data_IF_572693201984
#
_entry.id   IF_572693201984
#
_cell.length_a   1.000
_cell.length_b   1.000
_cell.length_c   1.000
_cell.angle_alpha   90.00
_cell.angle_beta   90.00
_cell.angle_gamma   90.00
#
_symmetry.space_group_name_H-M   'P 1'
#
loop_
_entity.id
_entity.type
_entity.pdbx_description
1 polymer ?
#
# COMPACT_ATOMS: atom_id res chain seq x y z
N UNK A 1 -19.63 -7.80 2.80
CA UNK A 1 -19.82 -6.37 2.32
C UNK A 1 -18.65 -5.99 1.93
N UNK A 2 -17.64 -5.75 0.90
CA UNK A 2 -16.50 -5.32 0.78
C UNK A 2 -16.55 -3.92 0.73
N UNK A 3 -15.51 -3.47 2.09
CA UNK A 3 -15.01 -2.42 1.90
C UNK A 3 -14.23 -1.11 0.60
N UNK A 4 -14.28 -1.96 -0.47
CA UNK A 4 -13.15 -1.04 -1.20
C UNK A 4 -14.23 -0.58 -2.23
N UNK A 5 -14.13 0.11 -2.62
CA UNK A 5 -14.84 0.34 -4.27
C UNK A 5 -14.22 0.60 -5.46
N UNK A 6 -14.56 -0.08 -6.40
CA UNK A 6 -14.07 0.01 -7.70
C UNK A 6 -14.28 1.36 -8.27
N UNK A 7 -13.44 2.21 -9.31
CA UNK A 7 -12.70 3.26 -9.46
C UNK A 7 -12.71 2.52 -11.30
N UNK A 8 -13.28 3.83 -11.95
CA UNK A 8 -12.32 3.70 -13.29
C UNK A 8 -10.80 3.35 -13.77
N UNK A 9 -10.13 2.68 -13.80
CA UNK A 9 -8.89 2.93 -14.16
C UNK A 9 -8.65 4.35 -14.62
N UNK A 10 -8.80 5.16 -15.60
CA UNK A 10 -8.92 6.58 -16.37
C UNK A 10 -8.57 7.35 -15.21
N UNK A 11 -9.46 6.86 -14.37
CA UNK A 11 -9.86 8.20 -12.94
C UNK A 11 -9.18 7.94 -11.86
N UNK A 12 -8.17 6.78 -11.56
CA UNK A 12 -7.53 6.73 -10.47
C UNK A 12 -6.04 7.95 -9.87
N UNK A 13 -6.00 8.23 -11.12
CA UNK A 13 -4.72 9.47 -10.67
C UNK A 13 -5.47 10.52 -10.17
N UNK A 14 -6.52 11.14 -10.28
CA UNK A 14 -7.50 11.98 -9.14
C UNK A 14 -6.96 11.74 -7.50
N UNK A 15 -7.09 10.02 -7.05
CA UNK A 15 -7.46 9.61 -5.98
C UNK A 15 -5.77 10.25 -5.29
N UNK A 16 -4.46 10.66 -5.90
CA UNK A 16 -2.97 10.87 -6.06
C UNK A 16 -3.25 12.02 -5.73
N UNK A 17 -3.57 12.88 -6.82
CA UNK A 17 -2.94 14.48 -7.04
C UNK A 17 -2.83 15.51 -5.79
N UNK A 18 -3.45 15.28 -5.44
CA UNK A 18 -3.48 15.99 -3.92
C UNK A 18 -2.36 15.59 -2.90
N UNK A 19 -1.69 14.22 -2.83
CA UNK A 19 -0.65 13.30 -2.19
C UNK A 19 -0.77 13.08 -0.91
N UNK A 20 -2.61 12.49 -0.42
CA UNK A 20 -3.00 11.87 0.32
C UNK A 20 -1.39 10.60 0.98
N UNK A 21 -1.67 10.31 2.10
CA UNK A 21 -0.95 9.11 2.19
C UNK A 21 -2.08 7.54 2.28
N UNK A 22 -1.15 7.26 1.28
CA UNK A 22 -1.58 5.81 1.03
C UNK A 22 -0.73 4.75 1.86
N UNK A 23 -1.65 3.26 1.84
CA UNK A 23 -1.29 1.97 1.92
C UNK A 23 -0.66 1.37 0.46
N UNK A 24 0.84 0.90 0.99
CA UNK A 24 1.61 -0.37 -0.01
C UNK A 24 1.66 -1.24 0.66
N UNK A 25 0.84 -2.10 -0.46
CA UNK A 25 1.09 -3.41 -0.08
C UNK A 25 2.13 -4.40 -0.92
N UNK A 26 2.25 -5.22 -0.29
CA UNK A 26 3.46 -6.15 -0.46
C UNK A 26 3.47 -7.90 -0.28
N UNK A 27 4.42 -8.55 -0.86
CA UNK A 27 4.03 -9.74 -0.71
C UNK A 27 5.75 -10.51 -0.71
N UNK A 28 6.04 -12.00 -0.38
CA UNK A 28 7.36 -12.15 -0.66
C UNK A 28 6.72 -13.50 -1.45
N UNK A 29 7.26 -13.78 -2.42
CA UNK A 29 7.17 -14.31 -3.35
C UNK A 29 7.63 -15.90 -3.20
N UNK A 30 8.11 -16.19 -1.81
CA UNK A 30 8.68 -17.35 -1.09
C UNK A 30 7.87 -18.13 -0.20
N UNK A 31 7.38 -16.69 0.63
CA UNK A 31 6.76 -17.23 1.98
C UNK A 31 5.55 -17.01 2.29
N UNK A 32 5.31 -16.59 1.19
CA UNK A 32 3.61 -15.99 1.12
C UNK A 32 3.21 -15.05 2.51
N UNK A 33 4.30 -13.70 3.45
CA UNK A 33 4.02 -13.29 4.13
C UNK A 33 4.10 -11.91 3.25
N UNK A 34 2.82 -11.27 4.15
CA UNK A 34 2.73 -10.30 3.22
C UNK A 34 3.10 -8.75 4.38
N UNK A 35 2.71 -7.66 3.41
CA UNK A 35 3.09 -6.70 4.67
C UNK A 35 2.59 -5.52 4.08
N UNK A 36 2.53 -4.19 4.69
CA UNK A 36 1.71 -3.29 4.30
C UNK A 36 2.36 -2.05 5.05
N UNK A 37 2.10 -1.01 4.46
CA UNK A 37 3.43 0.43 4.97
C UNK A 37 2.35 1.92 4.76
N UNK A 38 2.24 2.59 5.24
CA UNK A 38 1.66 4.10 4.98
C UNK A 38 3.01 4.63 4.10
N UNK A 39 2.69 5.97 3.17
CA UNK A 39 3.46 6.08 2.25
C UNK A 39 3.14 7.51 2.25
N UNK A 40 3.88 8.72 2.13
CA UNK A 40 3.15 10.04 1.83
C UNK A 40 3.78 10.48 0.27
N UNK A 41 5.09 9.99 0.06
CA UNK A 41 6.04 10.22 -1.19
C UNK A 41 5.40 9.16 -2.36
N UNK A 42 4.09 9.62 -3.16
CA UNK A 42 3.52 9.12 -4.29
C UNK A 42 2.96 9.97 -5.17
N UNK A 43 2.92 9.83 -6.34
CA UNK A 43 2.34 10.45 -7.56
C UNK A 43 2.18 9.95 -8.94
N UNK A 44 1.23 10.33 -9.54
CA UNK A 44 0.39 10.01 -10.66
C UNK A 44 1.67 10.21 -11.93
N UNK A 45 1.98 9.67 -12.59
CA UNK A 45 3.12 10.06 -13.47
C UNK A 45 2.68 9.58 -14.77
N UNK A 46 1.98 8.78 -15.16
CA UNK A 46 1.28 8.53 -16.42
C UNK A 46 -0.29 8.25 -16.62
N UNK A 47 -0.84 8.65 -17.70
CA UNK A 47 -2.37 8.45 -17.68
C UNK A 47 -2.92 7.31 -18.44
N UNK A 48 -2.06 6.62 -19.40
CA UNK A 48 -2.69 5.71 -20.14
C UNK A 48 -1.12 4.58 -21.05
N UNK A 49 -0.28 3.97 -20.36
CA UNK A 49 -1.34 3.38 -19.31
C UNK A 49 -1.17 4.04 -17.84
N UNK A 50 -2.03 3.67 -17.20
CA UNK A 50 -1.95 4.50 -15.49
C UNK A 50 -0.74 4.00 -14.89
N UNK A 51 0.57 4.71 -14.79
CA UNK A 51 1.66 4.58 -14.05
C UNK A 51 1.74 5.84 -12.41
N UNK A 52 2.56 4.92 -11.53
CA UNK A 52 2.72 5.83 -10.42
C UNK A 52 4.28 5.62 -10.20
N UNK A 53 4.39 6.55 -9.28
CA UNK A 53 5.78 6.40 -8.43
C UNK A 53 5.77 6.69 -7.18
N UNK A 54 6.35 5.72 -6.27
CA UNK A 54 6.14 5.82 -4.87
C UNK A 54 7.75 6.22 -4.65
N UNK A 55 7.94 6.45 -3.54
CA UNK A 55 9.89 6.84 -2.84
C UNK A 55 9.30 5.45 -1.95
N UNK A 56 10.86 5.17 -1.85
CA UNK A 56 10.43 3.91 -0.66
C UNK A 56 12.00 4.40 -0.33
N UNK A 57 11.85 3.86 1.29
CA UNK A 57 13.25 4.14 2.22
C UNK A 57 14.42 2.53 1.60
N UNK A 58 15.55 2.65 1.33
CA UNK A 58 16.07 1.45 0.69
C UNK A 58 16.50 0.17 1.87
N UNK A 59 16.36 1.15 3.11
CA UNK A 59 16.08 -0.23 4.41
C UNK A 59 15.11 -0.55 4.65
N UNK A 60 13.84 -0.50 4.18
CA UNK A 60 12.48 -0.89 4.63
C UNK A 60 12.11 -2.60 4.02
N UNK A 61 11.88 -3.39 4.63
CA UNK A 61 11.06 -4.58 4.22
C UNK A 61 10.50 -4.75 3.14
N UNK A 62 9.78 -3.48 2.50
CA UNK A 62 8.86 -3.19 1.66
C UNK A 62 9.41 -3.17 0.34
N UNK A 63 10.35 -2.33 0.35
CA UNK A 63 11.60 -2.35 -0.88
C UNK A 63 11.79 -3.72 -1.30
N UNK A 64 12.44 -4.78 -0.41
CA UNK A 64 13.08 -6.03 -0.15
C UNK A 64 11.82 -6.69 -1.19
N UNK A 65 10.54 -6.89 -0.89
CA UNK A 65 9.57 -7.63 -0.72
C UNK A 65 9.25 -7.08 -2.47
N UNK A 66 8.75 -6.00 -2.43
CA UNK A 66 8.60 -5.40 -4.23
C UNK A 66 9.68 -5.84 -5.23
N UNK A 67 11.28 -5.65 -4.72
CA UNK A 67 11.99 -6.18 -5.49
C UNK A 67 11.91 -7.32 -6.14
N UNK A 68 11.71 -8.32 -5.14
CA UNK A 68 11.63 -9.82 -5.30
C UNK A 68 10.55 -10.32 -6.00
N UNK A 69 9.38 -9.73 -5.72
CA UNK A 69 8.21 -10.09 -6.42
C UNK A 69 7.76 -9.15 -7.95
N UNK A 70 8.28 -7.88 -7.74
CA UNK A 70 7.96 -7.15 -9.16
C UNK A 70 6.70 -6.22 -8.88
N UNK A 71 5.83 -6.75 -7.80
CA UNK A 71 4.57 -6.46 -7.46
C UNK A 71 4.52 -5.38 -6.41
N UNK A 72 3.71 -4.59 -6.51
CA UNK A 72 2.49 -3.82 -4.64
C UNK A 72 1.57 -3.34 -5.35
N UNK A 73 0.60 -3.23 -4.14
CA UNK A 73 -0.40 -2.69 -4.44
C UNK A 73 -0.32 -1.47 -3.80
N UNK A 74 -1.48 -0.12 -4.29
CA UNK A 74 -1.88 0.81 -3.49
C UNK A 74 -3.52 0.96 -2.95
N UNK A 75 -3.15 1.38 -2.03
CA UNK A 75 -4.48 1.65 -1.31
C UNK A 75 -5.12 2.71 -0.61
N UNK A 76 -6.13 3.84 -1.16
CA UNK A 76 -6.35 5.24 -0.71
C UNK A 76 -6.58 4.55 0.76
N UNK A 77 -6.66 4.77 1.55
CA UNK A 77 -7.43 4.58 2.87
C UNK A 77 -8.78 5.73 3.11
N UNK A 78 -9.67 5.19 3.95
CA UNK A 78 -10.52 6.13 3.76
C UNK A 78 -10.73 6.61 5.42
N UNK A 79 -11.38 7.23 5.92
CA UNK A 79 -11.46 7.90 7.61
C UNK A 79 -11.71 6.55 8.50
N UNK A 80 -12.64 5.60 8.34
CA UNK A 80 -12.48 4.73 9.29
C UNK A 80 -11.33 3.87 9.14
N UNK A 81 -9.89 3.92 8.50
CA UNK A 81 -8.84 3.30 8.44
C UNK A 81 -8.03 4.38 9.52
N UNK A 82 -8.00 5.32 9.89
CA UNK A 82 -7.06 6.38 10.60
C UNK A 82 -5.95 6.02 11.43
N UNK A 83 -6.66 4.67 12.65
CA UNK A 83 -5.90 4.42 13.49
C UNK A 83 -5.01 3.36 13.16
N UNK A 84 -5.33 2.47 12.31
CA UNK A 84 -4.52 1.23 11.62
C UNK A 84 -3.50 2.00 10.40
N UNK A 85 -4.05 3.08 9.75
CA UNK A 85 -2.66 3.31 9.00
C UNK A 85 -1.65 3.91 9.72
N UNK A 86 -2.34 4.81 10.80
CA UNK A 86 -1.38 5.51 11.28
C UNK A 86 -0.36 4.71 12.36
N UNK A 87 -0.92 3.09 12.86
CA UNK A 87 -0.06 2.13 13.32
C UNK A 87 0.62 1.25 12.75
N UNK A 88 0.29 0.91 11.12
CA UNK A 88 1.21 0.24 10.38
C UNK A 88 2.57 1.01 9.47
N UNK A 89 2.57 2.25 9.69
CA UNK A 89 3.36 2.84 9.31
C UNK A 89 4.83 3.14 11.05
N UNK A 90 4.16 2.38 12.27
CA UNK A 90 4.83 2.90 12.88
C UNK A 90 5.97 1.44 13.97
N UNK A 91 5.64 0.13 13.08
CA UNK A 91 6.41 -0.89 12.88
C UNK A 91 6.59 -1.28 12.22
N UNK A 92 7.53 -2.51 11.65
CA UNK A 92 8.33 -3.12 10.66
C UNK A 92 7.71 -4.35 10.23
N UNK A 93 6.91 -4.97 8.98
CA UNK A 93 6.26 -6.04 8.89
C UNK A 93 7.48 -7.09 9.01
N UNK A 94 8.74 -6.93 9.38
CA UNK A 94 9.82 -8.10 9.32
C UNK A 94 9.89 -8.81 11.37
N UNK A 95 9.04 -7.88 12.08
CA UNK A 95 9.03 -8.04 13.33
C UNK A 95 7.45 -8.39 13.45
N UNK A 96 6.55 -8.04 12.85
CA UNK A 96 4.79 -8.34 13.30
C UNK A 96 4.63 -8.47 12.14
N UNK A 97 3.47 -9.60 12.07
CA UNK A 97 2.28 -9.78 11.05
C UNK A 97 1.00 -8.33 11.32
N UNK A 98 1.49 -7.55 10.28
CA UNK A 98 0.24 -6.19 10.62
C UNK A 98 -0.86 -6.28 10.33
N UNK A 99 -1.26 -7.41 9.75
CA UNK A 99 -2.96 -7.96 9.07
C UNK A 99 -3.44 -8.49 10.20
N UNK A 100 -3.01 -9.41 10.81
CA UNK A 100 -3.33 -9.54 12.35
C UNK A 100 -3.06 -9.57 13.35
N UNK A 101 -2.16 -8.48 13.52
CA UNK A 101 -2.11 -7.84 14.74
C UNK A 101 -3.25 -6.70 14.84
N UNK A 102 -3.72 -5.72 13.83
CA UNK A 102 -4.61 -5.03 13.24
C UNK A 102 -5.83 -4.64 12.63
N UNK A 103 -5.92 -6.44 12.67
CA UNK A 103 -7.38 -6.73 11.89
C UNK A 103 -7.48 -6.52 10.93
N UNK A 104 -6.85 -5.92 9.85
CA UNK A 104 -6.82 -5.10 8.79
C UNK A 104 -7.51 -5.91 7.49
N UNK A 105 -8.58 -5.88 6.93
CA UNK A 105 -9.45 -6.26 5.94
C UNK A 105 -8.21 -6.75 4.77
N UNK A 106 -8.35 -8.00 3.62
CA UNK A 106 -7.74 -8.24 2.70
C UNK A 106 -8.99 -9.04 1.69
N UNK A 107 -8.60 -8.18 0.62
CA UNK A 107 -9.63 -8.59 -0.33
C UNK A 107 -8.66 -9.78 -1.11
N UNK A 108 -8.82 -11.11 -1.32
CA UNK A 108 -8.61 -12.41 -1.92
C UNK A 108 -8.88 -12.11 -3.47
#
# INVERSE_FOLDING_TARGET
MSRFRPVELHHASRLLNHGPTVLITSRDDRTERRNVMAAAWSMPVEFEPPRLAIVLDKTTWSRELIERSGMFGIVIPGVAATNWTYAVGSVSGREEDKFNCYGIPVIK
#
